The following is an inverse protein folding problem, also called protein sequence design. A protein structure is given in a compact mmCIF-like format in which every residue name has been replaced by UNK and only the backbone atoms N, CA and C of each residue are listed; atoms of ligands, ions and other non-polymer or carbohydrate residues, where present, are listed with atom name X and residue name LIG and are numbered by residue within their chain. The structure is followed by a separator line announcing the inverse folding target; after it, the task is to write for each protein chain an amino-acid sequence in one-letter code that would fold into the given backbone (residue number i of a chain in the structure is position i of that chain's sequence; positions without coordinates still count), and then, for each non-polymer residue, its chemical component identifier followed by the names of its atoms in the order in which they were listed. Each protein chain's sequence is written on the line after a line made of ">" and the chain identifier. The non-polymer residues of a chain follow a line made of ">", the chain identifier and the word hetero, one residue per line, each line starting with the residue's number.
data_IF_633349277941
#
_entry.id   IF_633349277941
#
_cell.length_a   1.000
_cell.length_b   1.000
_cell.length_c   1.000
_cell.angle_alpha   90.00
_cell.angle_beta   90.00
_cell.angle_gamma   90.00
#
_symmetry.space_group_name_H-M   'P 1'
#
loop_
_entity.id
_entity.type
_entity.pdbx_description
1 polymer ?
#
# COMPACT_ATOMS: atom_id res chain seq x y z
N UNK A 1 -10.74 -0.15 11.32
CA UNK A 1 -10.42 -0.80 10.07
C UNK A 1 -10.77 0.67 9.05
N UNK A 2 -12.49 0.97 9.06
CA UNK A 2 -12.74 2.17 8.71
C UNK A 2 -11.59 3.20 8.16
N UNK A 3 -10.91 3.48 8.53
CA UNK A 3 -9.96 4.51 7.80
C UNK A 3 -8.88 4.04 7.08
N UNK A 4 -8.38 2.95 7.84
CA UNK A 4 -6.98 2.14 7.42
C UNK A 4 -7.56 1.42 5.86
N UNK A 5 -9.08 1.10 5.57
CA UNK A 5 -9.13 -0.29 4.25
C UNK A 5 -9.06 0.69 3.28
N UNK A 6 -9.86 2.12 3.34
CA UNK A 6 -9.69 2.97 1.87
C UNK A 6 -8.83 2.67 2.00
N UNK A 7 -8.00 3.80 2.34
CA UNK A 7 -6.27 4.00 2.43
C UNK A 7 -5.31 3.06 0.82
N UNK A 8 -5.55 1.45 1.80
CA UNK A 8 -5.16 0.36 1.32
C UNK A 8 -6.07 -0.06 0.01
N UNK A 9 -6.92 -0.05 -0.17
CA UNK A 9 -7.92 0.03 -1.37
C UNK A 9 -7.49 0.84 -2.22
N UNK A 10 -7.55 1.74 -2.27
CA UNK A 10 -6.75 2.68 -3.47
C UNK A 10 -5.57 2.54 -3.44
N UNK A 11 -4.75 2.08 -2.53
CA UNK A 11 -3.12 2.01 -2.83
C UNK A 11 -3.24 0.94 -4.42
N UNK A 12 -4.07 -0.28 -3.86
CA UNK A 12 -4.05 -1.41 -5.03
C UNK A 12 -4.56 -0.84 -6.21
N UNK A 13 -5.62 -0.30 -5.97
CA UNK A 13 -6.42 0.31 -7.28
C UNK A 13 -5.20 0.96 -8.79
N UNK A 14 -4.91 1.67 -7.56
CA UNK A 14 -4.20 2.98 -8.02
C UNK A 14 -2.84 2.01 -9.04
N UNK A 15 -2.41 1.00 -8.14
CA UNK A 15 -0.95 0.33 -8.78
C UNK A 15 -1.65 -0.51 -9.67
N UNK A 16 -2.79 -1.06 -9.59
CA UNK A 16 -3.30 -1.63 -10.54
C UNK A 16 -3.35 -0.76 -11.75
N UNK A 17 -3.97 0.49 -11.92
CA UNK A 17 -4.35 0.89 -12.50
C UNK A 17 -3.18 1.69 -13.19
N UNK A 18 -1.76 1.61 -12.40
CA UNK A 18 -0.77 2.42 -12.46
C UNK A 18 -0.87 4.15 -12.67
N UNK A 19 -1.79 4.38 -11.88
CA UNK A 19 -2.28 5.60 -11.59
C UNK A 19 -1.34 6.36 -10.57
N UNK A 20 -0.48 7.44 -10.77
CA UNK A 20 0.75 7.71 -9.88
C UNK A 20 0.09 8.64 -8.86
N UNK A 21 -0.68 10.24 -9.56
CA UNK A 21 -1.64 10.50 -8.53
C UNK A 21 -2.18 10.26 -7.37
N UNK A 22 -2.96 9.07 -7.92
CA UNK A 22 -3.80 8.19 -6.80
C UNK A 22 -2.98 7.42 -5.72
N UNK A 23 -2.18 6.72 -6.34
CA UNK A 23 -1.35 5.74 -5.31
C UNK A 23 -0.12 6.97 -4.31
N UNK A 24 -0.15 8.19 -4.49
CA UNK A 24 0.92 8.42 -3.81
C UNK A 24 -0.07 9.94 -3.00
N UNK A 25 -1.87 10.08 -3.30
CA UNK A 25 -2.18 10.90 -2.67
C UNK A 25 -2.64 10.81 -1.13
N UNK A 26 -2.24 9.81 -0.52
CA UNK A 26 -2.16 9.66 1.02
C UNK A 26 -0.81 9.45 1.59
N UNK A 27 0.29 9.91 0.83
CA UNK A 27 1.43 9.76 1.38
C UNK A 27 2.24 11.09 2.55
N UNK A 28 2.72 10.87 3.52
CA UNK A 28 3.59 11.73 3.77
C UNK A 28 4.35 12.43 2.94
N UNK A 29 5.16 13.58 3.12
CA UNK A 29 6.04 14.82 1.94
C UNK A 29 6.94 13.57 1.62
N UNK A 30 7.35 13.25 2.84
CA UNK A 30 8.74 12.38 2.92
C UNK A 30 8.64 11.03 1.90
N UNK A 31 7.42 10.12 1.87
CA UNK A 31 7.34 8.84 0.94
C UNK A 31 7.25 9.59 -0.36
N UNK A 32 6.50 10.60 -0.42
CA UNK A 32 6.20 11.28 -1.75
C UNK A 32 7.61 11.36 -2.47
N UNK A 33 8.78 12.34 -1.88
CA UNK A 33 10.11 12.65 -2.59
C UNK A 33 10.76 11.06 -2.83
N UNK A 34 10.31 9.84 -2.34
CA UNK A 34 11.43 8.50 -2.14
C UNK A 34 10.53 7.91 -3.67
N UNK A 35 9.20 8.31 -4.31
CA UNK A 35 8.63 7.42 -5.19
C UNK A 35 8.73 8.65 -6.40
N UNK A 36 8.89 8.02 -7.98
CA UNK A 36 8.76 8.73 -9.01
C UNK A 36 7.65 8.09 -9.28
N UNK A 37 7.33 8.97 -10.55
CA UNK A 37 6.43 8.24 -11.39
C UNK A 37 6.59 6.76 -12.25
N UNK A 38 7.98 7.46 -12.86
CA UNK A 38 8.54 6.38 -13.62
C UNK A 38 8.95 5.32 -12.69
N UNK A 39 9.48 5.28 -11.46
CA UNK A 39 9.81 4.16 -10.12
C UNK A 39 8.32 3.06 -10.20
N UNK A 40 6.91 4.17 -9.94
CA UNK A 40 6.08 3.30 -9.61
C UNK A 40 5.59 2.63 -10.95
N UNK A 41 5.52 2.93 -12.43
CA UNK A 41 5.46 2.52 -13.24
C UNK A 41 6.06 1.25 -13.58
N UNK A 42 7.76 1.52 -13.38
CA UNK A 42 8.21 0.01 -13.74
C UNK A 42 8.23 -1.09 -12.43
N UNK A 43 7.81 -0.96 -11.19
CA UNK A 43 7.31 -1.32 -10.27
C UNK A 43 6.23 -2.40 -10.59
N UNK A 44 4.74 -1.59 -10.93
CA UNK A 44 3.61 -1.99 -10.98
C UNK A 44 3.92 -3.07 -12.42
N UNK A 45 4.54 -2.30 -13.72
CA UNK A 45 4.34 -3.79 -14.55
C UNK A 45 5.38 -4.34 -14.02
N UNK A 46 6.66 -4.82 -13.33
CA UNK A 46 7.11 -6.06 -13.09
C UNK A 46 6.16 -6.57 -12.28
N UNK A 47 5.80 -6.06 -11.10
CA UNK A 47 5.36 -7.08 -9.97
C UNK A 47 3.64 -7.70 -10.78
N UNK A 48 3.64 -7.03 -11.79
CA UNK A 48 2.04 -7.49 -12.63
C UNK A 48 2.30 -8.25 -13.14
N UNK A 49 2.94 -8.86 -14.53
CA UNK A 49 3.71 -9.59 -15.28
C UNK A 49 4.23 -10.85 -14.63
N UNK A 50 4.65 -10.82 -12.90
CA UNK A 50 5.40 -11.81 -12.50
C UNK A 50 3.83 -12.52 -11.49
N UNK A 51 3.02 -11.55 -10.60
CA UNK A 51 2.65 -12.19 -9.31
C UNK A 51 1.56 -12.05 -10.01
N UNK A 52 0.84 -11.30 -11.00
CA UNK A 52 -1.21 -10.60 -11.71
C UNK A 52 -1.07 -9.74 -10.33
N UNK A 53 -2.45 -9.34 -10.85
CA UNK A 53 -3.04 -8.27 -10.29
C UNK A 53 -3.52 -8.71 -8.44
N UNK A 54 -3.87 -7.90 -8.04
CA UNK A 54 -4.33 -7.78 -6.54
C UNK A 54 -5.90 -8.67 -6.39
N UNK A 55 -5.84 -9.85 -5.85
CA UNK A 55 -6.69 -10.66 -5.68
C UNK A 55 -7.43 -10.45 -4.24
N UNK A 56 -6.89 -9.96 -2.99
CA UNK A 56 -7.43 -10.05 -1.78
C UNK A 56 -6.58 -9.78 -0.78
N UNK A 57 -7.29 -9.28 0.00
CA UNK A 57 -6.20 -9.44 1.67
C UNK A 57 -7.63 -9.58 2.52
N UNK A 58 -6.68 -10.37 3.67
CA UNK A 58 -6.81 -10.46 4.87
C UNK A 58 -6.29 -10.05 6.36
N UNK A 59 -7.20 -9.71 6.94
CA UNK A 59 -6.31 -8.71 8.12
C UNK A 59 -5.87 -9.57 9.31
N UNK A 60 -4.69 -9.89 9.71
CA UNK A 60 -3.75 -10.20 10.26
C UNK A 60 -3.73 -9.40 12.01
N UNK A 61 -2.96 -8.16 11.51
CA UNK A 61 -2.45 -7.95 12.94
C UNK A 61 -3.07 -6.12 12.73
N UNK A 62 -3.01 -5.73 13.75
CA UNK A 62 -2.59 -3.83 14.11
C UNK A 62 -1.81 -3.94 15.50
N UNK A 63 -0.84 -2.75 14.91
CA UNK A 63 -0.19 -2.54 16.37
C UNK A 63 -0.43 -0.54 16.24
N UNK A 64 -0.51 -0.52 17.72
CA UNK A 64 -0.87 0.86 17.99
C UNK A 64 0.55 1.39 18.95
N UNK A 65 1.07 2.35 17.97
CA UNK A 65 2.24 3.23 18.70
C UNK A 65 2.04 4.24 18.68
N UNK A 66 2.60 5.30 19.48
CA UNK A 66 2.34 6.55 20.40
C UNK A 66 2.61 7.73 19.18
N UNK A 67 3.28 6.92 18.06
CA UNK A 67 2.91 8.21 16.85
C UNK A 67 2.31 7.52 15.75
N UNK A 68 1.88 6.72 15.89
CA UNK A 68 1.98 5.46 14.21
C UNK A 68 0.97 4.47 14.38
N UNK A 69 0.23 3.99 13.03
CA UNK A 69 -0.20 2.76 13.47
C UNK A 69 0.28 1.51 12.58
N UNK A 70 0.90 0.48 12.99
CA UNK A 70 1.28 -0.17 11.88
C UNK A 70 0.14 -1.36 11.76
N UNK A 71 -0.25 -1.61 10.44
CA UNK A 71 -1.41 -2.94 10.00
C UNK A 71 -0.64 -3.83 8.97
N UNK A 72 -0.58 -5.35 9.04
CA UNK A 72 -0.12 -6.65 8.45
C UNK A 72 -1.67 -6.82 8.12
N UNK A 73 -1.72 -7.65 6.71
CA UNK A 73 -2.84 -8.57 6.34
C UNK A 73 -1.60 -9.40 5.46
N UNK A 74 -2.54 -10.44 5.43
CA UNK A 74 -2.10 -11.39 4.44
C UNK A 74 -2.68 -11.26 2.83
N UNK A 75 -1.85 -10.92 1.98
CA UNK A 75 -2.89 -10.86 0.80
C UNK A 75 -2.32 -11.79 -0.57
N UNK A 76 -3.36 -11.47 -1.29
CA UNK A 76 -2.89 -12.55 -2.75
C UNK A 76 -2.73 -11.98 -3.87
N UNK A 77 -2.22 -12.52 -5.02
CA UNK A 77 -2.15 -12.19 -6.09
C UNK A 77 -3.04 -13.18 -7.69
N UNK A 78 -3.28 -12.51 -8.60
CA UNK A 78 -3.74 -13.77 -9.46
C UNK A 78 -3.37 -14.77 -10.25
N UNK A 79 -1.99 -14.75 -9.93
CA UNK A 79 -0.97 -15.67 -10.79
C UNK A 79 -0.14 -16.22 -9.74
N UNK A 80 0.53 -15.30 -8.90
CA UNK A 80 1.41 -15.97 -7.88
C UNK A 80 0.97 -17.06 -6.58
N UNK A 81 1.16 -17.98 -6.61
CA UNK A 81 1.05 -18.72 -5.58
C UNK A 81 1.35 -18.64 -4.24
N UNK A 82 0.59 -18.74 -3.15
CA UNK A 82 0.65 -18.12 -1.89
C UNK A 82 0.45 -17.30 -0.97
N UNK A 83 0.86 -16.76 -0.01
CA UNK A 83 0.25 -15.99 1.08
C UNK A 83 1.69 -14.90 0.89
N UNK A 84 1.61 -14.02 0.65
CA UNK A 84 1.98 -12.47 0.95
C UNK A 84 2.36 -11.41 1.78
N UNK A 85 2.95 -11.03 2.59
CA UNK A 85 2.26 -10.03 3.93
C UNK A 85 2.73 -8.88 2.89
N UNK A 86 1.60 -8.22 3.08
CA UNK A 86 1.34 -6.55 3.00
C UNK A 86 0.97 -5.69 4.09
N UNK A 87 1.82 -4.42 4.66
CA UNK A 87 1.95 -3.49 5.13
C UNK A 87 1.86 -2.34 5.37
N UNK A 88 1.17 -1.87 5.89
CA UNK A 88 1.05 -0.15 5.86
C UNK A 88 1.31 0.64 7.65
N UNK A 89 2.36 1.72 7.45
CA UNK A 89 1.89 2.37 8.32
C UNK A 89 2.04 4.04 8.03
N UNK A 90 0.96 3.96 9.01
CA UNK A 90 0.34 5.51 9.15
C UNK A 90 0.60 6.45 9.92
N UNK A 91 0.76 7.33 10.01
CA UNK A 91 1.15 8.47 10.94
C UNK A 91 -0.32 9.20 11.12
N UNK A 92 -0.37 9.86 11.60
CA UNK A 92 -1.37 11.36 12.35
C UNK A 92 -0.39 12.51 12.14
N UNK A 93 -1.03 13.58 10.75
CA UNK A 93 -0.46 14.61 10.55
C UNK A 93 -1.74 15.50 9.91
N UNK A 94 -1.60 16.70 11.25
CA UNK A 94 -2.33 17.80 10.61
C UNK A 94 -4.03 17.23 10.88
N UNK A 95 -4.49 16.74 11.75
CA UNK A 95 -5.68 15.48 12.21
C UNK A 95 -6.21 14.64 10.94
N UNK A 96 -5.05 14.61 10.19
CA UNK A 96 -5.36 13.45 8.96
C UNK A 96 -4.91 12.10 9.17
N UNK A 97 -4.81 10.88 8.61
CA UNK A 97 -3.76 9.74 8.75
C UNK A 97 -2.95 9.69 7.24
N UNK A 98 -1.52 9.79 7.53
CA UNK A 98 -1.10 9.28 6.53
C UNK A 98 -0.31 8.57 6.11
N UNK A 99 0.11 8.30 4.86
CA UNK A 99 1.09 6.91 4.59
C UNK A 99 2.64 7.14 4.68
N UNK A 100 3.31 6.36 5.82
CA UNK A 100 4.76 6.96 5.88
C UNK A 100 5.64 5.72 5.17
N UNK A 101 4.49 4.34 5.06
CA UNK A 101 5.35 3.20 4.75
C UNK A 101 4.33 2.40 4.38
N UNK A 102 4.55 2.03 2.78
CA UNK A 102 3.70 0.66 2.56
C UNK A 102 4.64 -0.25 1.63
N UNK A 103 4.64 -1.70 1.96
CA UNK A 103 5.07 -2.70 1.33
C UNK A 103 4.48 -4.17 1.13
N UNK A 104 4.77 -5.38 0.25
CA UNK A 104 4.37 -6.31 -0.19
C UNK A 104 5.34 -7.03 -0.63
N UNK A 105 6.03 -7.76 0.44
CA UNK A 105 7.07 -8.88 -0.39
C UNK A 105 6.44 -10.39 -0.49
#
# INVERSE_FOLDING_TARGET
>A
MAVVEPIMDNLMDASTAIDYPRHIRDFTARLKGMLSEDALRSICVDYQARRGFFAGREFVALFRRPDSIAVVWRQRFTKAAGDFVAELVLVEQDGAYRVDHVMVF
#
